data_IF_093503799329
#
_entry.id   IF_093503799329
#
_cell.length_a   1.000
_cell.length_b   1.000
_cell.length_c   1.000
_cell.angle_alpha   90.00
_cell.angle_beta   90.00
_cell.angle_gamma   90.00
#
_symmetry.space_group_name_H-M   'P 1'
#
loop_
_entity.id
_entity.type
_entity.pdbx_description
1 polymer ?
2 non-polymer ?
3 non-polymer ?
4 non-polymer ?
5 water ?
#
# COMPACT_ATOMS: atom_id res chain seq x y z
N UNK A 1 -7.68 28.06 3.60
CA UNK A 1 -8.22 28.51 4.85
C UNK A 1 -8.95 27.47 5.63
N UNK A 2 -9.99 26.89 5.07
CA UNK A 2 -10.75 25.91 5.79
C UNK A 2 -10.20 24.53 6.09
N UNK A 3 -9.63 23.88 5.11
CA UNK A 3 -9.05 22.60 5.34
C UNK A 3 -7.69 22.46 4.76
N UNK A 4 -6.76 21.91 5.54
CA UNK A 4 -5.43 21.54 5.00
C UNK A 4 -5.47 20.04 4.73
N UNK A 5 -5.39 19.67 3.46
CA UNK A 5 -5.34 18.30 3.08
C UNK A 5 -3.89 17.97 2.85
N UNK A 6 -3.36 17.05 3.63
CA UNK A 6 -2.00 16.62 3.54
C UNK A 6 -1.88 15.51 2.54
N UNK A 7 -1.25 15.84 1.46
CA UNK A 7 -1.06 14.97 0.38
C UNK A 7 -1.98 15.10 -0.77
N UNK A 8 -1.42 14.87 -1.96
CA UNK A 8 -2.17 14.88 -3.22
C UNK A 8 -2.08 13.52 -3.91
N UNK A 9 -2.08 12.43 -3.14
CA UNK A 9 -2.14 11.10 -3.76
C UNK A 9 -3.55 10.80 -4.19
N UNK A 10 -3.85 9.56 -4.48
CA UNK A 10 -5.23 9.17 -4.88
C UNK A 10 -6.17 9.63 -3.79
N UNK A 11 -5.69 9.65 -2.56
CA UNK A 11 -6.59 9.93 -1.42
C UNK A 11 -6.83 11.42 -1.20
N UNK A 12 -5.79 12.24 -1.33
CA UNK A 12 -6.02 13.65 -1.20
C UNK A 12 -6.89 14.17 -2.29
N UNK A 13 -6.58 13.82 -3.49
CA UNK A 13 -7.34 14.18 -4.61
C UNK A 13 -8.74 13.75 -4.41
N UNK A 14 -9.01 12.60 -3.91
CA UNK A 14 -10.36 12.30 -3.71
C UNK A 14 -10.95 13.17 -2.70
N UNK A 15 -10.15 13.63 -1.80
CA UNK A 15 -10.61 14.43 -0.71
C UNK A 15 -10.79 15.86 -1.14
N UNK A 16 -9.90 16.35 -1.95
CA UNK A 16 -9.99 17.67 -2.46
C UNK A 16 -11.05 17.87 -3.47
N UNK A 17 -11.73 16.83 -3.82
CA UNK A 17 -12.74 16.87 -4.77
C UNK A 17 -14.02 16.63 -4.04
N UNK A 18 -13.95 16.23 -2.80
CA UNK A 18 -15.22 16.13 -2.08
C UNK A 18 -15.49 17.45 -1.38
N UNK A 19 -14.43 18.13 -0.97
CA UNK A 19 -14.53 19.41 -0.27
C UNK A 19 -14.91 20.51 -1.25
N UNK A 20 -14.42 20.46 -2.46
CA UNK A 20 -14.77 21.42 -3.46
C UNK A 20 -16.22 21.27 -3.88
N UNK A 21 -16.66 20.05 -4.06
CA UNK A 21 -18.04 19.78 -4.40
C UNK A 21 -18.99 20.26 -3.35
N UNK A 22 -18.48 20.52 -2.18
CA UNK A 22 -19.32 21.07 -1.17
C UNK A 22 -19.01 22.53 -0.89
N UNK A 23 -18.16 23.15 -1.67
CA UNK A 23 -17.75 24.47 -1.32
C UNK A 23 -16.86 24.67 -0.10
N UNK A 24 -15.89 23.86 0.14
CA UNK A 24 -15.11 24.13 1.29
C UNK A 24 -13.77 24.56 0.91
N UNK A 25 -13.32 25.59 1.58
CA UNK A 25 -12.05 26.18 1.35
C UNK A 25 -11.10 25.11 1.75
N UNK A 26 -10.01 24.98 1.05
CA UNK A 26 -9.06 23.95 1.31
C UNK A 26 -7.87 24.08 0.47
N UNK A 27 -6.80 23.51 0.96
CA UNK A 27 -5.58 23.47 0.13
C UNK A 27 -5.01 22.07 0.23
N UNK A 28 -4.33 21.61 -0.80
CA UNK A 28 -3.62 20.31 -0.68
C UNK A 28 -2.13 20.57 -0.78
N UNK A 29 -1.39 20.02 0.16
CA UNK A 29 0.06 20.24 0.21
C UNK A 29 0.76 18.92 -0.11
N UNK A 30 1.41 18.85 -1.25
CA UNK A 30 2.21 17.65 -1.62
C UNK A 30 3.69 18.02 -1.60
N UNK A 31 4.56 17.06 -1.32
CA UNK A 31 6.02 17.28 -1.23
C UNK A 31 6.67 17.03 -2.59
N UNK A 32 5.96 16.36 -3.49
CA UNK A 32 6.58 15.99 -4.77
C UNK A 32 6.27 16.98 -5.86
N UNK A 33 7.02 16.94 -7.00
CA UNK A 33 6.80 17.86 -8.09
C UNK A 33 5.49 17.78 -8.86
N UNK A 34 4.71 16.75 -8.62
CA UNK A 34 3.36 16.66 -9.22
C UNK A 34 2.50 15.77 -8.34
N UNK A 35 1.25 15.68 -8.73
CA UNK A 35 0.29 14.82 -7.99
C UNK A 35 0.39 13.38 -8.50
N UNK A 36 -0.11 12.44 -7.72
CA UNK A 36 -0.18 11.04 -8.18
C UNK A 36 0.19 10.06 -7.10
N UNK A 37 0.72 10.56 -6.00
CA UNK A 37 1.22 9.63 -5.03
C UNK A 37 2.48 8.77 -5.39
N UNK A 38 2.35 7.49 -5.10
CA UNK A 38 3.45 6.54 -5.35
C UNK A 38 3.48 6.26 -6.84
N UNK A 39 2.36 6.43 -7.53
CA UNK A 39 2.23 6.06 -8.96
C UNK A 39 3.03 6.95 -9.89
N UNK A 40 3.42 8.13 -9.40
CA UNK A 40 4.17 9.11 -10.20
C UNK A 40 5.66 8.84 -10.14
N UNK A 41 6.15 8.28 -9.03
CA UNK A 41 7.61 8.13 -8.77
C UNK A 41 8.29 7.19 -9.77
N UNK A 42 7.81 5.97 -10.02
CA UNK A 42 8.39 5.14 -11.03
C UNK A 42 8.07 5.93 -12.30
N UNK A 43 9.06 6.55 -12.89
CA UNK A 43 8.70 7.39 -14.04
C UNK A 43 9.51 8.64 -13.97
N UNK A 44 9.92 9.03 -12.77
CA UNK A 44 10.84 10.18 -12.67
C UNK A 44 12.10 9.65 -12.02
N UNK A 45 12.15 8.35 -11.82
CA UNK A 45 13.37 7.73 -11.28
C UNK A 45 13.46 8.02 -9.82
N UNK A 46 12.32 8.19 -9.19
CA UNK A 46 12.35 8.62 -7.78
C UNK A 46 12.23 7.42 -6.84
N UNK A 47 12.77 7.55 -5.64
CA UNK A 47 12.77 6.43 -4.66
C UNK A 47 11.37 6.28 -4.07
N UNK A 48 10.64 5.28 -4.55
CA UNK A 48 9.36 4.93 -3.96
C UNK A 48 9.13 3.45 -4.02
N UNK A 49 8.06 2.95 -3.36
CA UNK A 49 7.72 1.55 -3.43
C UNK A 49 7.70 0.94 -4.81
N UNK A 50 7.09 1.61 -5.76
CA UNK A 50 6.95 1.08 -7.11
C UNK A 50 8.24 0.95 -7.89
N UNK A 51 8.14 0.51 -9.13
CA UNK A 51 9.34 0.23 -9.94
C UNK A 51 8.96 0.31 -11.37
N UNK A 52 9.93 0.29 -12.27
CA UNK A 52 9.61 0.51 -13.69
C UNK A 52 8.64 -0.55 -14.23
N UNK A 53 8.37 -1.63 -13.49
CA UNK A 53 7.52 -2.75 -14.00
C UNK A 53 6.24 -2.81 -13.22
N UNK A 54 5.84 -1.71 -12.60
CA UNK A 54 4.65 -1.76 -11.72
C UNK A 54 3.38 -1.51 -12.53
N UNK A 55 2.50 -2.48 -12.45
CA UNK A 55 1.17 -2.33 -13.06
C UNK A 55 0.16 -2.57 -11.94
N UNK A 56 -1.05 -2.16 -12.17
CA UNK A 56 -2.14 -2.49 -11.27
C UNK A 56 -2.25 -4.02 -11.14
N UNK A 57 -2.78 -4.45 -9.99
CA UNK A 57 -3.14 -5.78 -9.59
C UNK A 57 -4.65 -5.74 -9.32
N UNK A 58 -5.26 -4.62 -9.55
CA UNK A 58 -6.70 -4.61 -9.48
C UNK A 58 -7.28 -4.15 -10.75
N UNK A 59 -8.56 -4.38 -10.98
CA UNK A 59 -9.22 -4.00 -12.24
C UNK A 59 -9.42 -2.50 -12.38
N UNK A 60 -9.52 -2.01 -13.60
CA UNK A 60 -9.59 -0.55 -13.87
C UNK A 60 -10.96 -0.01 -13.50
N UNK A 61 -12.01 -0.73 -13.85
CA UNK A 61 -13.38 -0.29 -13.57
C UNK A 61 -13.58 -0.17 -12.08
N UNK A 62 -12.72 -0.82 -11.32
CA UNK A 62 -12.89 -0.83 -9.85
C UNK A 62 -11.80 0.01 -9.17
N UNK A 63 -10.81 0.50 -9.91
CA UNK A 63 -9.70 1.23 -9.27
C UNK A 63 -9.74 2.68 -9.70
N UNK A 64 -10.38 2.97 -10.82
CA UNK A 64 -10.53 4.37 -11.20
C UNK A 64 -11.69 5.00 -10.35
N UNK A 65 -11.77 6.37 -10.43
CA UNK A 65 -12.71 7.16 -9.66
C UNK A 65 -14.08 6.87 -10.28
N UNK A 66 -15.11 6.56 -9.51
CA UNK A 66 -16.38 6.14 -10.15
C UNK A 66 -16.93 7.18 -11.13
N UNK A 67 -16.63 8.46 -10.91
CA UNK A 67 -17.07 9.58 -11.79
C UNK A 67 -15.99 9.99 -12.78
N UNK A 68 -14.81 9.41 -12.69
CA UNK A 68 -13.76 9.69 -13.70
C UNK A 68 -13.27 8.36 -14.21
N UNK A 69 -14.00 7.74 -15.13
CA UNK A 69 -13.57 6.49 -15.70
C UNK A 69 -12.20 6.62 -16.35
N UNK A 70 -11.41 5.54 -16.31
CA UNK A 70 -10.07 5.53 -16.91
C UNK A 70 -10.26 5.33 -18.41
N UNK A 71 -9.39 5.88 -19.28
CA UNK A 71 -9.50 5.70 -20.70
C UNK A 71 -9.89 4.34 -21.17
N UNK A 72 -10.72 4.44 -22.14
CA UNK A 72 -11.22 3.37 -22.87
C UNK A 72 -10.15 2.33 -23.22
N UNK A 73 -9.11 2.83 -23.81
CA UNK A 73 -8.03 2.09 -24.33
C UNK A 73 -7.02 1.61 -23.34
N UNK A 74 -7.27 1.96 -22.08
CA UNK A 74 -6.39 1.48 -21.01
C UNK A 74 -6.71 0.02 -20.83
N UNK A 75 -5.74 -0.77 -20.37
CA UNK A 75 -6.03 -2.15 -20.06
C UNK A 75 -6.59 -2.42 -18.69
N UNK A 76 -6.93 -3.68 -18.43
CA UNK A 76 -7.40 -4.08 -17.09
C UNK A 76 -6.34 -3.74 -16.04
N UNK A 77 -5.09 -3.95 -16.37
CA UNK A 77 -4.00 -3.61 -15.43
C UNK A 77 -3.09 -2.60 -16.08
N UNK A 78 -3.46 -1.29 -16.08
CA UNK A 78 -2.58 -0.27 -16.58
C UNK A 78 -1.29 -0.19 -15.81
N UNK A 79 -0.32 0.48 -16.39
CA UNK A 79 1.00 0.58 -15.74
C UNK A 79 1.11 1.84 -14.87
N UNK A 80 2.15 1.90 -14.06
CA UNK A 80 2.43 3.07 -13.20
C UNK A 80 2.27 4.32 -14.06
N UNK A 81 2.86 4.32 -15.22
CA UNK A 81 2.82 5.47 -16.16
C UNK A 81 1.39 5.87 -16.54
N UNK A 82 0.51 4.91 -16.75
CA UNK A 82 -0.86 5.21 -17.21
C UNK A 82 -1.71 5.70 -16.05
N UNK A 83 -1.46 5.21 -14.86
CA UNK A 83 -2.25 5.58 -13.66
C UNK A 83 -1.84 6.99 -13.26
N UNK A 84 -0.57 7.24 -13.10
CA UNK A 84 -0.10 8.59 -12.76
C UNK A 84 -0.69 9.63 -13.69
N UNK A 85 -0.84 9.31 -14.97
CA UNK A 85 -1.35 10.25 -15.96
C UNK A 85 -2.86 10.40 -15.86
N UNK A 86 -3.56 9.36 -15.43
CA UNK A 86 -5.02 9.43 -15.18
C UNK A 86 -5.28 10.29 -13.98
N UNK A 87 -4.34 10.31 -13.04
CA UNK A 87 -4.57 11.04 -11.77
C UNK A 87 -4.30 12.52 -11.99
N UNK A 88 -3.27 12.83 -12.76
CA UNK A 88 -3.02 14.18 -13.09
C UNK A 88 -4.20 14.67 -13.83
N UNK A 89 -4.72 13.85 -14.71
CA UNK A 89 -5.88 14.24 -15.54
C UNK A 89 -7.09 14.49 -14.66
N UNK A 90 -7.20 13.77 -13.55
CA UNK A 90 -8.44 13.90 -12.73
C UNK A 90 -8.40 15.20 -12.00
N UNK A 91 -7.23 15.60 -11.56
CA UNK A 91 -7.09 16.87 -10.84
C UNK A 91 -7.33 18.00 -11.81
N UNK A 92 -6.90 17.83 -13.04
CA UNK A 92 -7.15 18.83 -14.08
C UNK A 92 -8.67 18.99 -14.26
N UNK A 93 -9.38 17.88 -14.38
CA UNK A 93 -10.82 17.89 -14.66
C UNK A 93 -11.61 18.23 -13.43
N UNK A 94 -11.06 18.13 -12.24
CA UNK A 94 -11.91 18.46 -11.09
C UNK A 94 -11.50 19.80 -10.48
N UNK A 95 -10.62 20.54 -11.14
CA UNK A 95 -10.25 21.89 -10.70
C UNK A 95 -9.45 21.97 -9.44
N UNK A 96 -8.72 20.91 -9.10
CA UNK A 96 -8.06 20.85 -7.79
C UNK A 96 -6.66 21.45 -7.81
N UNK A 97 -6.10 21.70 -8.97
CA UNK A 97 -4.69 22.14 -9.03
C UNK A 97 -4.53 23.57 -8.53
N UNK A 98 -5.56 24.38 -8.71
CA UNK A 98 -5.54 25.76 -8.16
C UNK A 98 -5.30 25.63 -6.66
N UNK A 99 -5.55 24.44 -6.12
CA UNK A 99 -5.48 24.31 -4.69
C UNK A 99 -4.27 23.60 -4.18
N UNK A 100 -3.50 23.02 -5.08
CA UNK A 100 -2.38 22.15 -4.63
C UNK A 100 -1.06 22.92 -4.58
N UNK A 101 -0.40 22.82 -3.44
CA UNK A 101 0.92 23.43 -3.29
C UNK A 101 1.92 22.30 -3.46
N UNK A 102 2.64 22.30 -4.55
CA UNK A 102 3.50 21.20 -4.78
C UNK A 102 4.78 21.44 -4.13
N UNK A 103 5.64 20.44 -4.18
CA UNK A 103 6.98 20.54 -3.56
C UNK A 103 6.88 21.28 -2.23
N UNK A 104 5.80 21.05 -1.49
CA UNK A 104 5.61 21.68 -0.16
C UNK A 104 5.44 20.56 0.86
N UNK A 105 6.47 20.33 1.65
CA UNK A 105 6.44 19.19 2.58
C UNK A 105 5.97 19.63 3.95
N UNK A 106 5.06 18.87 4.51
CA UNK A 106 4.51 19.23 5.83
C UNK A 106 5.56 18.74 6.82
N UNK A 107 6.18 19.70 7.50
CA UNK A 107 7.18 19.40 8.53
C UNK A 107 6.44 19.07 9.81
N UNK A 108 5.37 19.82 10.11
CA UNK A 108 4.74 19.59 11.38
C UNK A 108 3.28 19.86 11.45
N UNK A 109 2.61 19.33 12.45
CA UNK A 109 1.18 19.51 12.68
C UNK A 109 0.84 19.55 14.14
N UNK A 110 -0.07 20.40 14.52
CA UNK A 110 -0.40 20.55 15.91
C UNK A 110 -1.58 21.33 16.40
N UNK A 111 -2.32 20.76 17.30
CA UNK A 111 -3.45 21.44 17.89
C UNK A 111 -3.13 22.42 18.97
N UNK A 112 -3.67 23.63 18.79
CA UNK A 112 -3.56 24.81 19.65
C UNK A 112 -4.66 24.77 20.55
N UNK A 113 -4.61 25.55 21.58
CA UNK A 113 -5.57 25.17 22.56
C UNK A 113 -6.94 25.84 22.25
N UNK A 114 -7.43 25.88 21.00
CA UNK A 114 -8.73 26.42 20.62
C UNK A 114 -9.35 25.78 19.39
N UNK A 115 -8.66 24.79 18.76
CA UNK A 115 -9.26 23.92 17.73
C UNK A 115 -8.76 24.03 16.27
N UNK A 116 -8.13 25.18 15.91
CA UNK A 116 -7.48 25.30 14.63
C UNK A 116 -6.13 24.68 14.84
N UNK A 117 -5.45 24.41 13.75
CA UNK A 117 -4.16 23.69 13.83
C UNK A 117 -3.12 24.50 13.11
N UNK A 118 -1.90 24.55 13.64
CA UNK A 118 -0.79 25.20 12.94
C UNK A 118 -0.13 24.14 12.11
N UNK A 119 0.14 24.45 10.85
CA UNK A 119 0.74 23.48 9.92
C UNK A 119 2.02 24.09 9.36
N UNK A 120 3.18 23.53 9.67
CA UNK A 120 4.43 24.00 9.10
C UNK A 120 4.79 23.25 7.86
N UNK A 121 5.17 23.94 6.82
CA UNK A 121 5.42 23.29 5.59
C UNK A 121 6.69 23.77 4.93
N UNK A 122 7.40 22.88 4.28
CA UNK A 122 8.67 23.22 3.68
C UNK A 122 8.64 23.43 2.19
N UNK A 123 8.88 24.66 1.78
CA UNK A 123 8.93 24.99 0.38
C UNK A 123 10.15 24.41 -0.26
N UNK A 124 10.20 24.46 -1.57
CA UNK A 124 11.31 23.78 -2.19
C UNK A 124 12.65 24.31 -1.71
N UNK A 125 12.67 25.60 -1.44
CA UNK A 125 13.82 26.35 -0.91
C UNK A 125 14.23 25.88 0.45
N UNK A 126 13.49 24.94 1.00
CA UNK A 126 13.81 24.44 2.31
C UNK A 126 13.43 25.44 3.37
N UNK A 127 13.01 26.61 2.95
CA UNK A 127 12.60 27.67 3.80
C UNK A 127 11.32 27.19 4.42
N UNK A 128 11.16 27.34 5.74
CA UNK A 128 9.94 26.82 6.43
C UNK A 128 8.86 27.91 6.54
N UNK A 129 7.61 27.51 6.80
CA UNK A 129 6.48 28.48 6.98
C UNK A 129 5.41 27.82 7.86
N UNK A 130 4.78 28.59 8.75
CA UNK A 130 3.72 28.09 9.59
C UNK A 130 2.45 28.83 9.31
N UNK A 131 1.34 28.11 9.23
CA UNK A 131 0.06 28.70 8.96
C UNK A 131 -0.92 28.05 9.87
N UNK A 132 -2.16 28.44 9.79
CA UNK A 132 -3.15 27.89 10.65
C UNK A 132 -4.39 27.53 9.90
N UNK A 133 -4.92 26.32 10.12
CA UNK A 133 -6.13 25.85 9.45
C UNK A 133 -7.17 25.32 10.43
N UNK A 134 -8.44 25.46 10.09
CA UNK A 134 -9.51 25.09 11.04
C UNK A 134 -9.54 23.59 11.13
N UNK A 135 -9.48 22.98 9.96
CA UNK A 135 -9.43 21.50 9.94
C UNK A 135 -8.26 21.01 9.09
N UNK A 136 -7.77 19.84 9.40
CA UNK A 136 -6.71 19.07 8.74
C UNK A 136 -7.17 17.58 8.35
N UNK A 137 -7.13 17.26 7.05
CA UNK A 137 -7.21 15.84 6.58
C UNK A 137 -5.84 15.27 6.25
N UNK A 138 -5.44 14.25 6.99
CA UNK A 138 -4.18 13.55 6.65
C UNK A 138 -4.45 12.50 5.56
N UNK A 139 -3.73 12.56 4.44
CA UNK A 139 -3.86 11.60 3.34
C UNK A 139 -2.46 11.23 2.87
N UNK A 140 -1.56 10.96 3.81
CA UNK A 140 -0.11 10.81 3.53
C UNK A 140 0.36 9.42 3.07
N UNK A 141 -0.45 8.39 3.21
CA UNK A 141 -0.08 7.03 2.82
C UNK A 141 0.48 6.24 3.97
N UNK A 142 0.53 4.92 3.83
CA UNK A 142 1.20 4.14 4.91
C UNK A 142 2.31 3.27 4.31
N UNK A 143 2.86 3.69 3.17
CA UNK A 143 3.95 2.96 2.49
C UNK A 143 5.11 3.93 2.29
N UNK A 144 5.56 4.54 3.37
CA UNK A 144 6.59 5.60 3.28
C UNK A 144 7.93 5.20 3.91
N UNK A 145 7.92 4.30 4.88
CA UNK A 145 9.16 3.92 5.57
C UNK A 145 9.38 2.45 5.31
N UNK A 146 10.54 2.02 4.78
CA UNK A 146 10.79 0.60 4.58
C UNK A 146 11.11 -0.16 5.78
N UNK A 147 10.54 -1.32 5.74
CA UNK A 147 10.70 -2.24 6.77
C UNK A 147 11.79 -3.31 6.64
N UNK A 148 13.01 -2.93 6.96
CA UNK A 148 14.11 -3.85 6.95
C UNK A 148 14.06 -4.79 8.12
N UNK A 149 14.45 -6.08 7.91
CA UNK A 149 14.57 -7.04 9.01
C UNK A 149 15.46 -6.51 10.09
N UNK A 150 14.98 -6.52 11.33
CA UNK A 150 15.77 -5.82 12.39
C UNK A 150 17.09 -6.53 12.60
N UNK A 151 17.13 -7.80 13.02
CA UNK A 151 18.43 -8.39 13.10
C UNK A 151 18.74 -8.51 11.62
N UNK A 152 19.57 -7.64 11.08
CA UNK A 152 20.01 -7.82 9.67
C UNK A 152 20.97 -9.02 9.68
N UNK A 153 20.82 -10.03 8.77
CA UNK A 153 21.78 -11.11 8.66
C UNK A 153 23.26 -10.84 8.76
N UNK A 154 23.89 -11.50 9.69
CA UNK A 154 25.26 -11.11 10.10
C UNK A 154 26.26 -11.14 8.94
N UNK A 155 27.24 -10.25 9.00
CA UNK A 155 28.22 -10.14 7.93
C UNK A 155 27.80 -9.16 6.87
N UNK A 156 26.59 -8.64 7.00
CA UNK A 156 26.15 -7.61 6.02
C UNK A 156 27.00 -6.23 5.99
N UNK A 157 27.76 -5.96 7.03
CA UNK A 157 28.59 -4.73 6.99
C UNK A 157 29.87 -5.05 6.22
N UNK A 158 30.09 -6.34 5.96
CA UNK A 158 31.29 -6.82 5.23
C UNK A 158 30.85 -7.63 4.02
N UNK A 159 29.78 -7.21 3.35
CA UNK A 159 29.36 -7.81 2.07
C UNK A 159 29.96 -6.91 1.06
N UNK A 160 30.30 -7.43 -0.11
CA UNK A 160 30.98 -6.59 -1.10
C UNK A 160 29.95 -6.06 -2.09
N UNK A 161 28.68 -6.32 -1.81
CA UNK A 161 27.64 -5.92 -2.76
C UNK A 161 26.68 -4.87 -2.24
N UNK A 162 25.55 -4.71 -2.94
CA UNK A 162 24.59 -3.66 -2.60
C UNK A 162 23.41 -4.27 -1.89
N UNK A 163 23.16 -3.84 -0.67
CA UNK A 163 21.94 -4.31 0.05
C UNK A 163 20.92 -3.17 -0.11
N UNK A 164 19.69 -3.53 -0.45
CA UNK A 164 18.74 -2.48 -0.78
C UNK A 164 17.30 -2.93 -0.50
N UNK A 165 16.40 -1.94 -0.52
CA UNK A 165 14.97 -2.22 -0.34
C UNK A 165 14.23 -1.89 -1.64
N UNK A 166 13.02 -2.38 -1.76
CA UNK A 166 12.17 -2.12 -2.94
C UNK A 166 11.87 -0.63 -3.09
N UNK A 167 12.12 0.18 -2.07
CA UNK A 167 11.88 1.63 -2.28
C UNK A 167 12.96 2.09 -3.25
N UNK A 168 14.13 1.50 -3.18
CA UNK A 168 15.22 1.97 -3.99
C UNK A 168 15.41 1.21 -5.23
N UNK A 169 14.50 0.30 -5.48
CA UNK A 169 14.56 -0.46 -6.70
C UNK A 169 13.91 0.30 -7.76
N UNK A 170 14.52 0.29 -8.91
CA UNK A 170 14.05 1.07 -9.99
C UNK A 170 13.86 0.28 -11.25
N UNK A 171 14.94 -0.17 -11.85
CA UNK A 171 14.85 -0.89 -13.08
C UNK A 171 15.56 -2.16 -13.03
N UNK A 172 14.97 -3.09 -13.70
CA UNK A 172 15.59 -4.36 -13.80
C UNK A 172 16.89 -4.15 -14.53
N UNK A 173 16.95 -3.15 -15.37
CA UNK A 173 18.14 -2.87 -16.13
C UNK A 173 19.38 -2.49 -15.40
N UNK A 174 19.28 -1.80 -14.29
CA UNK A 174 20.43 -1.43 -13.54
C UNK A 174 21.14 -2.66 -13.03
N UNK A 175 20.54 -3.84 -13.12
CA UNK A 175 21.15 -5.04 -12.50
C UNK A 175 21.62 -6.02 -13.59
N UNK A 176 21.71 -5.53 -14.81
CA UNK A 176 22.18 -6.31 -15.97
C UNK A 176 23.45 -7.11 -15.69
N UNK A 177 23.39 -8.42 -15.84
CA UNK A 177 24.56 -9.25 -15.70
C UNK A 177 25.03 -9.50 -14.34
N UNK A 178 24.17 -9.34 -13.38
CA UNK A 178 24.62 -9.47 -12.05
C UNK A 178 23.87 -10.53 -11.32
N UNK A 179 24.26 -10.80 -10.11
CA UNK A 179 23.64 -11.83 -9.33
C UNK A 179 22.92 -11.25 -8.14
N UNK A 180 21.60 -11.43 -8.05
CA UNK A 180 20.80 -10.84 -7.01
C UNK A 180 19.87 -11.73 -6.25
N UNK A 181 19.68 -11.44 -4.98
CA UNK A 181 18.74 -12.21 -4.14
C UNK A 181 17.57 -11.28 -3.77
N UNK A 182 16.38 -11.57 -4.25
CA UNK A 182 15.17 -10.81 -3.87
C UNK A 182 14.76 -11.42 -2.52
N UNK A 183 14.52 -10.60 -1.49
CA UNK A 183 14.04 -11.16 -0.19
C UNK A 183 12.55 -10.81 0.01
N UNK A 184 11.68 -11.82 0.06
CA UNK A 184 10.24 -11.64 0.30
C UNK A 184 9.42 -12.57 -0.54
N UNK A 185 8.14 -12.70 -0.23
CA UNK A 185 7.22 -13.50 -1.09
C UNK A 185 5.97 -12.64 -1.35
N UNK A 186 6.09 -11.33 -1.11
CA UNK A 186 4.99 -10.40 -1.38
C UNK A 186 4.92 -9.93 -2.81
N UNK A 187 3.99 -9.03 -3.11
CA UNK A 187 3.76 -8.54 -4.48
C UNK A 187 4.87 -7.64 -4.96
N UNK A 188 5.64 -7.12 -4.04
CA UNK A 188 6.82 -6.34 -4.46
C UNK A 188 7.92 -7.34 -4.84
N UNK A 189 8.07 -8.41 -4.09
CA UNK A 189 9.17 -9.37 -4.32
C UNK A 189 8.93 -10.21 -5.56
N UNK A 190 7.72 -10.71 -5.72
CA UNK A 190 7.40 -11.58 -6.87
C UNK A 190 7.61 -10.74 -8.13
N UNK A 191 7.36 -9.46 -8.04
CA UNK A 191 7.44 -8.57 -9.22
C UNK A 191 8.91 -8.26 -9.54
N UNK A 192 9.72 -8.03 -8.52
CA UNK A 192 11.12 -7.59 -8.77
C UNK A 192 11.92 -8.78 -9.30
N UNK A 193 11.71 -9.96 -8.73
CA UNK A 193 12.34 -11.18 -9.27
C UNK A 193 12.01 -11.32 -10.75
N UNK A 194 10.74 -11.27 -11.10
CA UNK A 194 10.30 -11.39 -12.50
C UNK A 194 10.98 -10.37 -13.39
N UNK A 195 11.22 -9.19 -12.86
CA UNK A 195 12.00 -8.19 -13.64
C UNK A 195 13.44 -8.70 -13.69
N UNK A 196 14.08 -8.88 -12.54
CA UNK A 196 15.50 -9.28 -12.49
C UNK A 196 15.73 -10.53 -13.34
N UNK A 197 14.69 -11.33 -13.53
CA UNK A 197 14.77 -12.58 -14.31
C UNK A 197 15.08 -12.29 -15.77
N UNK A 198 14.95 -11.05 -16.18
CA UNK A 198 15.11 -10.78 -17.62
C UNK A 198 16.27 -9.79 -17.80
N UNK A 199 16.99 -9.53 -16.72
CA UNK A 199 18.10 -8.55 -16.77
C UNK A 199 19.35 -9.11 -16.06
N UNK A 200 19.17 -9.73 -14.92
CA UNK A 200 20.32 -10.24 -14.12
C UNK A 200 20.72 -11.65 -14.52
N UNK A 201 21.99 -11.93 -14.55
CA UNK A 201 22.47 -13.24 -14.95
C UNK A 201 21.92 -14.27 -14.07
N UNK A 202 21.44 -13.85 -12.92
CA UNK A 202 20.84 -14.78 -12.01
C UNK A 202 20.06 -14.10 -10.96
N UNK A 203 19.00 -14.74 -10.51
CA UNK A 203 18.05 -14.16 -9.60
C UNK A 203 17.58 -15.23 -8.67
N UNK A 204 17.77 -15.02 -7.40
CA UNK A 204 17.32 -15.99 -6.37
C UNK A 204 16.25 -15.31 -5.53
N UNK A 205 15.24 -16.06 -5.13
CA UNK A 205 14.12 -15.52 -4.30
C UNK A 205 14.18 -16.15 -2.91
N UNK A 206 14.63 -15.38 -1.92
CA UNK A 206 14.77 -15.91 -0.54
C UNK A 206 13.43 -15.81 0.18
N UNK A 207 12.84 -16.96 0.50
CA UNK A 207 11.54 -17.00 1.21
C UNK A 207 11.73 -17.60 2.59
N UNK A 208 10.80 -17.32 3.49
CA UNK A 208 10.88 -17.80 4.90
C UNK A 208 9.53 -18.27 5.38
N UNK A 209 8.47 -18.06 4.61
CA UNK A 209 7.18 -18.44 5.18
C UNK A 209 6.24 -19.19 4.25
N UNK A 210 6.16 -18.76 3.01
CA UNK A 210 5.23 -19.43 2.08
C UNK A 210 3.86 -18.81 2.11
N UNK A 211 3.44 -18.24 0.99
CA UNK A 211 2.14 -17.56 0.90
C UNK A 211 1.43 -18.13 -0.33
N UNK A 212 0.14 -18.39 -0.20
CA UNK A 212 -0.65 -18.88 -1.33
C UNK A 212 -0.44 -17.91 -2.49
N UNK A 213 -0.01 -18.43 -3.63
CA UNK A 213 0.32 -17.53 -4.77
C UNK A 213 -0.79 -17.65 -5.81
N UNK A 214 -1.53 -16.56 -5.97
CA UNK A 214 -2.62 -16.62 -6.87
C UNK A 214 -2.41 -15.92 -8.13
N UNK A 215 -2.95 -16.55 -9.22
CA UNK A 215 -2.79 -15.83 -10.46
C UNK A 215 -3.78 -14.72 -10.44
N UNK A 216 -3.55 -13.74 -11.30
CA UNK A 216 -4.36 -12.49 -11.30
C UNK A 216 -5.79 -12.71 -11.77
N UNK A 217 -5.99 -13.77 -12.50
CA UNK A 217 -7.31 -14.01 -13.08
C UNK A 217 -7.64 -15.47 -12.89
N UNK A 218 -8.84 -15.73 -12.43
CA UNK A 218 -9.31 -17.11 -12.35
C UNK A 218 -10.56 -17.12 -13.23
N UNK A 219 -10.63 -18.04 -14.14
CA UNK A 219 -11.78 -18.13 -15.06
C UNK A 219 -11.81 -16.92 -15.92
N UNK A 220 -10.66 -16.36 -16.25
CA UNK A 220 -10.81 -15.18 -17.03
C UNK A 220 -11.08 -13.94 -16.24
N UNK A 221 -11.64 -14.08 -15.06
CA UNK A 221 -12.02 -12.89 -14.26
C UNK A 221 -11.03 -12.64 -13.10
N UNK A 222 -10.67 -11.38 -12.93
CA UNK A 222 -9.74 -10.97 -11.87
C UNK A 222 -10.27 -11.30 -10.48
N UNK A 223 -9.36 -11.49 -9.55
CA UNK A 223 -9.73 -11.84 -8.15
C UNK A 223 -10.57 -10.70 -7.57
N UNK A 224 -10.34 -9.45 -7.93
CA UNK A 224 -11.25 -8.41 -7.38
C UNK A 224 -12.63 -8.55 -7.99
N UNK A 225 -12.71 -8.79 -9.29
CA UNK A 225 -14.01 -8.85 -10.01
C UNK A 225 -14.85 -10.07 -9.63
N UNK A 226 -14.26 -11.02 -8.94
CA UNK A 226 -15.03 -12.21 -8.49
C UNK A 226 -15.49 -11.92 -7.07
N UNK A 227 -14.72 -11.12 -6.34
CA UNK A 227 -15.16 -10.86 -5.06
C UNK A 227 -16.41 -10.01 -5.15
N UNK A 228 -16.79 -9.62 -6.36
CA UNK A 228 -17.96 -8.72 -6.50
C UNK A 228 -19.05 -9.49 -7.24
N UNK A 229 -18.70 -10.66 -7.73
CA UNK A 229 -19.71 -11.51 -8.39
C UNK A 229 -20.82 -11.77 -7.41
N UNK A 230 -22.06 -11.93 -7.88
CA UNK A 230 -23.11 -12.26 -6.97
C UNK A 230 -22.92 -13.73 -6.60
N UNK A 231 -22.45 -14.52 -7.55
CA UNK A 231 -22.26 -15.96 -7.29
C UNK A 231 -21.17 -16.21 -6.24
N UNK A 232 -20.10 -15.42 -6.24
CA UNK A 232 -19.03 -15.59 -5.22
C UNK A 232 -19.59 -15.19 -3.88
N UNK A 233 -20.35 -14.11 -3.85
CA UNK A 233 -21.06 -13.77 -2.59
C UNK A 233 -22.19 -14.78 -2.55
N UNK A 234 -23.05 -14.77 -1.56
CA UNK A 234 -24.08 -15.85 -1.57
C UNK A 234 -23.34 -17.20 -1.54
N UNK A 235 -22.07 -17.19 -1.17
CA UNK A 235 -21.34 -18.46 -0.96
C UNK A 235 -20.70 -18.34 0.43
N UNK A 236 -20.70 -19.42 1.18
CA UNK A 236 -20.22 -19.37 2.58
C UNK A 236 -18.70 -19.30 2.59
N UNK A 237 -18.12 -19.03 3.75
CA UNK A 237 -16.65 -18.78 3.82
C UNK A 237 -15.88 -20.06 3.64
N UNK A 238 -16.59 -21.17 3.56
CA UNK A 238 -15.90 -22.46 3.30
C UNK A 238 -16.31 -22.89 1.88
N UNK A 239 -17.43 -22.41 1.37
CA UNK A 239 -17.72 -22.80 -0.02
C UNK A 239 -16.64 -22.13 -0.87
N UNK A 240 -16.29 -20.93 -0.50
CA UNK A 240 -15.28 -20.21 -1.18
C UNK A 240 -13.88 -20.79 -1.09
N UNK A 241 -13.48 -21.14 0.11
CA UNK A 241 -12.17 -21.69 0.31
C UNK A 241 -11.92 -22.85 -0.58
N UNK A 242 -12.85 -23.77 -0.60
CA UNK A 242 -12.66 -24.93 -1.37
C UNK A 242 -12.76 -24.58 -2.82
N UNK A 243 -13.72 -23.78 -3.19
CA UNK A 243 -13.77 -23.30 -4.59
C UNK A 243 -12.38 -22.90 -5.02
N UNK A 244 -11.77 -21.96 -4.31
CA UNK A 244 -10.41 -21.44 -4.63
C UNK A 244 -9.40 -22.58 -4.52
N UNK A 245 -9.46 -23.30 -3.42
CA UNK A 245 -8.52 -24.41 -3.25
C UNK A 245 -8.59 -25.25 -4.48
N UNK A 246 -9.78 -25.73 -4.80
CA UNK A 246 -9.93 -26.51 -6.01
C UNK A 246 -9.42 -25.75 -7.24
N UNK A 247 -9.90 -24.57 -7.46
CA UNK A 247 -9.42 -23.53 -8.39
C UNK A 247 -7.90 -23.32 -8.50
N UNK A 248 -7.16 -23.17 -7.44
CA UNK A 248 -5.71 -22.98 -7.61
C UNK A 248 -4.94 -24.32 -7.91
N UNK A 249 -5.48 -25.45 -7.52
CA UNK A 249 -4.71 -26.64 -7.89
C UNK A 249 -4.81 -26.83 -9.41
N UNK A 250 -5.95 -26.51 -10.00
CA UNK A 250 -6.16 -26.72 -11.46
C UNK A 250 -5.39 -25.66 -12.23
N UNK A 251 -5.06 -24.56 -11.58
CA UNK A 251 -4.45 -23.48 -12.35
C UNK A 251 -2.93 -23.48 -12.20
N UNK A 252 -2.42 -23.91 -11.06
CA UNK A 252 -1.00 -23.88 -10.81
C UNK A 252 -0.56 -25.06 -10.01
N UNK A 253 -1.48 -25.92 -9.66
CA UNK A 253 -1.15 -27.04 -8.82
C UNK A 253 -0.86 -26.78 -7.40
N UNK A 254 0.25 -27.32 -6.95
CA UNK A 254 0.64 -27.12 -5.61
C UNK A 254 1.94 -26.45 -5.62
N UNK A 255 2.21 -25.73 -4.57
CA UNK A 255 3.40 -24.97 -4.50
C UNK A 255 4.60 -25.75 -4.01
N UNK A 256 4.42 -26.89 -3.34
CA UNK A 256 5.61 -27.67 -2.96
C UNK A 256 6.23 -28.22 -4.24
N UNK A 257 5.48 -28.19 -5.33
CA UNK A 257 5.95 -28.68 -6.64
C UNK A 257 6.61 -27.51 -7.40
N UNK A 258 6.93 -26.44 -6.70
CA UNK A 258 7.66 -25.32 -7.33
C UNK A 258 8.81 -24.90 -6.43
N UNK A 259 9.09 -25.67 -5.41
CA UNK A 259 10.23 -25.37 -4.53
C UNK A 259 9.89 -24.29 -3.54
N UNK A 260 8.60 -23.99 -3.39
CA UNK A 260 8.18 -22.89 -2.50
C UNK A 260 7.59 -23.47 -1.23
N UNK A 261 7.89 -22.87 -0.05
CA UNK A 261 7.32 -23.32 1.19
C UNK A 261 5.79 -23.26 1.21
N UNK A 262 5.17 -24.37 1.52
CA UNK A 262 3.71 -24.40 1.66
C UNK A 262 3.29 -23.52 2.84
N UNK A 263 2.13 -22.87 2.73
CA UNK A 263 1.67 -22.01 3.78
C UNK A 263 1.07 -22.86 4.91
N UNK A 264 1.13 -22.34 6.12
CA UNK A 264 0.61 -23.09 7.30
C UNK A 264 -0.91 -23.07 7.32
N UNK A 265 -1.51 -21.93 6.99
CA UNK A 265 -2.99 -21.82 7.09
C UNK A 265 -3.54 -21.61 5.69
N UNK A 266 -4.75 -22.12 5.37
CA UNK A 266 -5.26 -22.08 4.02
C UNK A 266 -5.51 -20.72 3.43
N UNK A 267 -5.94 -20.74 2.18
CA UNK A 267 -6.17 -19.45 1.48
C UNK A 267 -7.11 -18.57 2.31
N UNK A 268 -6.93 -17.25 2.28
CA UNK A 268 -7.78 -16.26 3.01
C UNK A 268 -7.46 -16.24 4.47
N UNK A 269 -6.84 -17.31 4.94
CA UNK A 269 -6.40 -17.41 6.34
C UNK A 269 -4.88 -17.20 6.31
N UNK A 270 -4.32 -16.75 5.18
CA UNK A 270 -2.87 -16.44 5.04
C UNK A 270 -2.77 -15.46 3.87
N UNK A 271 -1.78 -14.57 3.83
CA UNK A 271 -1.82 -13.54 2.79
C UNK A 271 -1.72 -14.22 1.44
N UNK A 272 -2.30 -13.57 0.46
CA UNK A 272 -2.17 -14.09 -0.88
C UNK A 272 -1.26 -13.16 -1.58
N UNK A 273 -0.37 -13.72 -2.37
CA UNK A 273 0.41 -12.86 -3.24
C UNK A 273 -0.13 -13.11 -4.61
N UNK A 274 -0.52 -12.04 -5.29
CA UNK A 274 -1.00 -12.16 -6.68
C UNK A 274 0.20 -12.12 -7.63
N UNK A 275 0.21 -13.00 -8.61
CA UNK A 275 1.29 -13.04 -9.63
C UNK A 275 0.84 -13.99 -10.73
N UNK A 276 1.06 -13.59 -11.97
CA UNK A 276 0.70 -14.41 -13.13
C UNK A 276 2.00 -14.92 -13.74
N UNK A 277 3.15 -14.66 -13.10
CA UNK A 277 4.47 -14.95 -13.71
C UNK A 277 5.48 -15.71 -12.84
N UNK A 278 5.52 -15.54 -11.52
CA UNK A 278 6.64 -16.06 -10.69
C UNK A 278 6.77 -17.59 -10.69
N UNK A 279 5.69 -18.31 -10.94
CA UNK A 279 5.76 -19.78 -11.00
C UNK A 279 6.38 -20.13 -12.34
N UNK A 280 5.85 -19.60 -13.43
CA UNK A 280 6.51 -19.80 -14.74
C UNK A 280 7.98 -19.40 -14.65
N UNK A 281 8.32 -18.20 -14.20
CA UNK A 281 9.76 -17.82 -14.22
C UNK A 281 10.63 -18.86 -13.47
N UNK A 282 10.06 -19.62 -12.54
CA UNK A 282 10.79 -20.67 -11.77
C UNK A 282 10.90 -21.90 -12.65
N UNK A 283 9.80 -22.30 -13.24
CA UNK A 283 9.74 -23.51 -14.09
C UNK A 283 10.66 -23.31 -15.30
N UNK A 284 11.19 -22.11 -15.45
CA UNK A 284 12.11 -21.78 -16.56
C UNK A 284 13.49 -21.49 -15.95
N UNK A 285 13.69 -21.65 -14.65
CA UNK A 285 14.99 -21.41 -14.00
C UNK A 285 15.44 -19.98 -14.15
N UNK A 286 14.51 -19.05 -14.28
CA UNK A 286 14.86 -17.63 -14.38
C UNK A 286 14.98 -17.09 -12.96
N UNK A 287 14.28 -17.74 -12.05
CA UNK A 287 14.41 -17.40 -10.62
C UNK A 287 14.47 -18.75 -9.91
N UNK A 288 15.28 -18.84 -8.85
CA UNK A 288 15.44 -20.11 -8.11
C UNK A 288 15.14 -19.91 -6.66
N UNK A 289 14.12 -20.61 -6.12
CA UNK A 289 13.75 -20.50 -4.74
C UNK A 289 14.78 -20.80 -3.71
N UNK A 290 14.74 -20.04 -2.64
CA UNK A 290 15.78 -20.23 -1.64
C UNK A 290 15.10 -20.17 -0.29
N UNK A 291 15.82 -20.55 0.78
CA UNK A 291 15.26 -20.38 2.08
C UNK A 291 15.75 -19.02 2.46
N UNK A 292 15.73 -18.76 3.75
CA UNK A 292 16.13 -17.43 4.24
C UNK A 292 17.64 -17.29 4.21
N UNK A 293 18.08 -16.08 4.42
CA UNK A 293 19.53 -15.78 4.41
C UNK A 293 20.01 -15.92 5.85
N UNK A 294 21.27 -16.31 6.03
CA UNK A 294 21.82 -16.53 7.39
C UNK A 294 23.07 -15.70 7.56
N UNK A 295 23.65 -15.28 6.43
CA UNK A 295 24.90 -14.50 6.50
C UNK A 295 25.36 -13.98 5.14
N UNK A 296 26.38 -13.16 5.18
CA UNK A 296 26.98 -12.62 3.96
C UNK A 296 28.46 -12.96 3.98
N UNK A 297 28.84 -14.03 3.26
CA UNK A 297 30.26 -14.43 3.14
C UNK A 297 30.81 -13.57 2.02
N UNK A 298 31.51 -12.48 2.33
CA UNK A 298 31.96 -11.52 1.31
C UNK A 298 31.91 -12.03 -0.10
N UNK A 299 31.21 -11.34 -1.00
CA UNK A 299 31.06 -11.76 -2.43
C UNK A 299 29.92 -12.78 -2.54
N UNK A 300 29.46 -13.30 -1.41
CA UNK A 300 28.44 -14.38 -1.48
C UNK A 300 27.42 -14.31 -0.35
N UNK A 301 26.32 -15.03 -0.50
CA UNK A 301 25.23 -15.05 0.51
C UNK A 301 25.01 -16.51 0.93
N UNK A 302 24.73 -16.72 2.20
CA UNK A 302 24.51 -18.10 2.70
C UNK A 302 23.06 -18.20 3.14
N UNK A 303 22.49 -19.39 2.98
CA UNK A 303 21.08 -19.57 3.31
C UNK A 303 20.97 -20.57 4.41
N UNK A 304 19.77 -20.69 4.94
CA UNK A 304 19.55 -21.54 6.10
C UNK A 304 19.62 -23.02 5.74
N UNK A 305 19.76 -23.34 4.47
CA UNK A 305 19.88 -24.74 4.00
C UNK A 305 21.36 -25.10 3.90
N UNK A 306 22.25 -24.13 4.09
CA UNK A 306 23.70 -24.36 3.97
C UNK A 306 24.22 -23.82 2.66
N UNK A 307 23.32 -23.60 1.70
CA UNK A 307 23.73 -23.19 0.35
C UNK A 307 24.41 -21.85 0.31
N UNK A 308 25.26 -21.69 -0.68
CA UNK A 308 26.03 -20.43 -0.84
C UNK A 308 25.79 -19.91 -2.26
N UNK A 309 26.02 -18.62 -2.49
CA UNK A 309 25.93 -18.11 -3.87
C UNK A 309 26.62 -16.77 -4.02
N UNK A 310 27.39 -16.51 -5.09
CA UNK A 310 27.90 -15.17 -5.35
C UNK A 310 26.69 -14.33 -5.71
N UNK A 311 26.74 -13.08 -5.22
CA UNK A 311 25.60 -12.20 -5.10
C UNK A 311 26.17 -10.84 -5.00
N UNK A 312 26.04 -10.10 -6.11
CA UNK A 312 26.39 -8.68 -6.26
C UNK A 312 25.48 -7.68 -5.46
N UNK A 313 24.25 -8.15 -5.24
CA UNK A 313 23.25 -7.29 -4.61
C UNK A 313 22.19 -8.12 -3.92
N UNK A 314 21.35 -7.46 -3.12
CA UNK A 314 20.22 -8.09 -2.39
C UNK A 314 19.15 -7.00 -2.25
N UNK A 315 18.03 -7.15 -2.95
CA UNK A 315 16.90 -6.18 -2.83
C UNK A 315 15.86 -6.73 -1.85
N UNK A 316 15.74 -6.08 -0.70
CA UNK A 316 14.82 -6.52 0.37
C UNK A 316 13.43 -5.96 0.13
N UNK A 317 12.55 -6.84 -0.30
CA UNK A 317 11.14 -6.48 -0.52
C UNK A 317 10.41 -6.93 0.75
N UNK A 318 10.82 -6.38 1.90
CA UNK A 318 10.34 -6.81 3.23
C UNK A 318 9.17 -5.95 3.70
N UNK A 319 8.80 -4.94 2.93
CA UNK A 319 7.58 -4.18 3.23
C UNK A 319 7.79 -2.82 3.80
N UNK A 320 6.73 -2.25 4.33
CA UNK A 320 6.84 -0.86 4.79
C UNK A 320 6.21 -0.66 6.14
N UNK A 321 6.74 0.30 6.88
CA UNK A 321 6.14 0.69 8.17
C UNK A 321 5.30 1.95 7.93
N UNK A 322 4.25 2.15 8.72
CA UNK A 322 3.46 3.40 8.60
C UNK A 322 4.02 4.42 9.59
N UNK A 323 4.50 5.53 9.07
CA UNK A 323 4.97 6.63 9.95
C UNK A 323 4.14 7.87 9.67
N UNK A 324 4.08 8.80 10.61
CA UNK A 324 3.46 10.10 10.35
C UNK A 324 4.40 11.11 11.00
N UNK A 325 5.55 11.39 10.39
CA UNK A 325 6.56 12.23 11.03
C UNK A 325 6.11 13.67 11.33
N UNK A 326 5.05 14.09 10.64
CA UNK A 326 4.57 15.48 10.75
C UNK A 326 3.56 15.60 11.88
N UNK A 327 3.18 14.48 12.48
CA UNK A 327 2.28 14.49 13.65
C UNK A 327 3.17 14.36 14.86
N UNK A 328 3.67 15.47 15.40
CA UNK A 328 4.59 15.43 16.48
C UNK A 328 3.70 14.97 17.61
N UNK A 329 3.62 13.67 17.83
CA UNK A 329 2.79 13.07 18.89
C UNK A 329 2.29 11.75 18.34
N UNK A 330 1.53 11.07 19.16
CA UNK A 330 0.99 9.79 18.71
C UNK A 330 0.48 9.86 17.29
N UNK A 331 0.86 8.87 16.48
CA UNK A 331 0.21 8.75 15.17
C UNK A 331 -1.15 8.21 15.59
N UNK A 332 -2.15 7.98 14.73
CA UNK A 332 -3.46 7.62 15.23
C UNK A 332 -3.24 6.60 16.33
N UNK A 333 -2.15 5.86 16.24
CA UNK A 333 -1.93 4.73 17.18
C UNK A 333 -1.86 4.97 18.67
N UNK A 334 -2.29 3.97 19.42
CA UNK A 334 -2.04 4.07 20.87
C UNK A 334 -1.95 2.68 21.47
N UNK A 335 -0.87 2.41 22.22
CA UNK A 335 -0.66 1.14 22.96
C UNK A 335 0.10 0.06 22.16
N UNK A 336 -0.54 -1.08 21.92
CA UNK A 336 0.11 -2.22 21.23
C UNK A 336 0.56 -1.70 19.88
N UNK A 337 -0.14 -0.70 19.37
CA UNK A 337 0.18 -0.16 18.05
C UNK A 337 -1.15 -0.04 17.37
N UNK A 338 -2.14 -0.65 17.99
CA UNK A 338 -3.51 -0.57 17.43
C UNK A 338 -3.79 0.85 16.99
N UNK A 339 -4.16 1.01 15.73
CA UNK A 339 -4.57 2.37 15.30
C UNK A 339 -5.95 2.61 15.92
N UNK A 340 -6.12 3.77 16.53
CA UNK A 340 -7.41 4.14 17.14
C UNK A 340 -8.10 5.20 16.27
N UNK A 341 -8.95 4.75 15.35
CA UNK A 341 -9.68 5.68 14.47
C UNK A 341 -11.09 5.13 14.28
N UNK A 342 -12.09 5.94 14.60
CA UNK A 342 -13.51 5.51 14.49
C UNK A 342 -13.87 5.35 13.05
N UNK A 343 -14.46 4.21 12.75
CA UNK A 343 -14.84 3.88 11.36
C UNK A 343 -13.56 4.00 10.55
N UNK A 344 -12.42 3.80 11.21
CA UNK A 344 -11.09 3.75 10.55
C UNK A 344 -10.63 5.13 10.07
N UNK A 345 -11.26 6.20 10.54
CA UNK A 345 -10.93 7.56 10.02
C UNK A 345 -10.79 8.59 11.15
N UNK A 346 -11.62 8.53 12.17
CA UNK A 346 -11.69 9.66 13.16
C UNK A 346 -11.01 9.45 14.50
N UNK A 347 -9.99 10.27 14.78
CA UNK A 347 -9.37 10.26 16.08
C UNK A 347 -10.41 10.59 17.10
N UNK A 348 -10.35 9.94 18.26
CA UNK A 348 -11.46 10.10 19.15
C UNK A 348 -11.27 11.38 19.93
N UNK A 349 -10.04 11.60 20.34
CA UNK A 349 -9.71 12.73 21.22
C UNK A 349 -9.38 14.01 20.47
N UNK A 350 -9.15 13.92 19.17
CA UNK A 350 -8.67 15.13 18.47
C UNK A 350 -9.72 15.63 17.50
N UNK A 351 -10.44 16.76 17.82
CA UNK A 351 -11.39 17.33 16.88
C UNK A 351 -10.66 18.14 15.82
N UNK A 352 -11.07 17.97 14.57
CA UNK A 352 -10.44 18.70 13.45
C UNK A 352 -9.48 17.83 12.67
N UNK A 353 -9.33 16.58 13.07
CA UNK A 353 -8.37 15.65 12.43
C UNK A 353 -9.12 14.49 11.77
N UNK A 354 -8.70 14.15 10.57
CA UNK A 354 -9.32 13.06 9.79
C UNK A 354 -8.17 12.35 9.14
N UNK A 355 -8.33 11.06 8.88
CA UNK A 355 -7.29 10.24 8.25
C UNK A 355 -7.95 9.47 7.14
N UNK A 356 -7.56 9.78 5.91
CA UNK A 356 -8.15 9.12 4.72
C UNK A 356 -7.10 8.18 4.10
N UNK A 357 -7.42 6.90 3.99
CA UNK A 357 -6.50 5.96 3.34
C UNK A 357 -5.88 4.92 4.23
N UNK A 358 -5.86 5.12 5.56
CA UNK A 358 -5.26 4.16 6.51
C UNK A 358 -5.78 2.74 6.41
N UNK A 359 -6.87 2.57 5.70
CA UNK A 359 -7.47 1.24 5.45
C UNK A 359 -6.82 0.29 4.44
N UNK A 360 -6.81 -1.00 4.72
CA UNK A 360 -6.32 -2.00 3.73
C UNK A 360 -7.46 -2.92 3.37
N UNK A 361 -8.13 -2.66 2.26
CA UNK A 361 -9.17 -3.55 1.85
C UNK A 361 -8.64 -4.81 1.17
N UNK A 362 -9.54 -5.76 0.97
CA UNK A 362 -9.15 -6.92 0.15
C UNK A 362 -9.58 -6.45 -1.23
N UNK A 363 -8.66 -5.80 -1.88
CA UNK A 363 -8.98 -5.25 -3.19
C UNK A 363 -8.56 -3.81 -3.32
N UNK A 364 -9.00 -3.19 -4.40
CA UNK A 364 -8.74 -1.77 -4.63
C UNK A 364 -9.47 -0.93 -3.60
N UNK A 365 -8.84 0.15 -3.22
CA UNK A 365 -9.34 1.05 -2.14
C UNK A 365 -10.10 2.24 -2.72
N UNK A 366 -9.90 2.56 -3.99
CA UNK A 366 -10.52 3.79 -4.55
C UNK A 366 -11.91 4.06 -3.96
N UNK A 367 -12.84 3.11 -4.05
CA UNK A 367 -14.21 3.32 -3.54
C UNK A 367 -14.22 3.55 -2.01
N UNK A 368 -13.21 3.11 -1.28
CA UNK A 368 -13.18 3.27 0.19
C UNK A 368 -12.71 4.69 0.52
N UNK A 369 -11.82 5.21 -0.29
CA UNK A 369 -11.28 6.57 -0.05
C UNK A 369 -12.36 7.56 -0.43
N UNK A 370 -13.12 7.23 -1.45
CA UNK A 370 -14.22 8.09 -1.92
C UNK A 370 -15.29 8.23 -0.82
N UNK A 371 -15.65 7.15 -0.17
CA UNK A 371 -16.65 7.24 0.89
C UNK A 371 -16.11 8.13 1.99
N UNK A 372 -14.89 7.87 2.42
CA UNK A 372 -14.30 8.61 3.55
C UNK A 372 -14.28 10.11 3.23
N UNK A 373 -13.91 10.48 2.02
CA UNK A 373 -13.92 11.89 1.56
C UNK A 373 -15.31 12.51 1.70
N UNK A 374 -16.34 11.86 1.18
CA UNK A 374 -17.73 12.36 1.27
C UNK A 374 -18.10 12.58 2.75
N UNK A 375 -17.94 11.55 3.58
CA UNK A 375 -18.31 11.66 5.00
C UNK A 375 -17.47 12.72 5.71
N UNK A 376 -16.18 12.76 5.42
CA UNK A 376 -15.27 13.75 6.07
C UNK A 376 -15.73 15.16 5.67
N UNK A 377 -16.10 15.35 4.41
CA UNK A 377 -16.62 16.66 3.97
C UNK A 377 -17.87 17.03 4.76
N UNK A 378 -18.79 16.10 4.94
CA UNK A 378 -20.01 16.35 5.75
C UNK A 378 -19.56 16.57 7.20
N UNK A 379 -18.63 15.83 7.74
CA UNK A 379 -18.23 16.18 9.12
C UNK A 379 -17.67 17.62 9.17
N UNK A 380 -16.85 18.01 8.20
CA UNK A 380 -16.14 19.34 8.22
C UNK A 380 -17.10 20.54 8.19
N UNK A 381 -18.16 20.50 7.38
CA UNK A 381 -19.08 21.65 7.22
C UNK A 381 -20.23 21.58 8.21
N UNK A 382 -20.40 20.46 8.88
CA UNK A 382 -21.45 20.32 9.89
C UNK A 382 -22.65 19.56 9.42
N UNK A 383 -22.65 19.06 8.20
CA UNK A 383 -23.81 18.26 7.75
C UNK A 383 -23.72 16.84 8.29
N UNK A 384 -22.67 16.55 9.03
CA UNK A 384 -22.59 15.24 9.68
C UNK A 384 -21.93 15.42 11.04
N UNK A 385 -22.32 14.58 11.99
CA UNK A 385 -21.71 14.64 13.33
C UNK A 385 -21.20 13.27 13.80
N UNK A 386 -20.37 13.28 14.82
CA UNK A 386 -19.79 12.08 15.41
C UNK A 386 -20.38 11.83 16.78
N UNK A 387 -20.31 10.59 17.28
CA UNK A 387 -20.75 10.32 18.64
C UNK A 387 -19.87 10.91 19.66
N UNK A 388 -20.35 10.92 20.90
CA UNK A 388 -19.32 11.36 21.85
C UNK A 388 -18.11 10.38 21.80
N UNK A 389 -16.96 10.97 22.11
CA UNK A 389 -15.64 10.35 22.24
C UNK A 389 -15.62 9.04 23.06
N UNK A 390 -16.40 8.95 24.12
CA UNK A 390 -16.48 7.68 24.87
C UNK A 390 -17.14 6.63 23.98
N UNK A 391 -18.12 7.03 23.18
CA UNK A 391 -18.88 6.07 22.35
C UNK A 391 -18.09 5.75 21.08
N UNK A 392 -17.22 6.65 20.71
CA UNK A 392 -16.37 6.42 19.52
C UNK A 392 -15.32 5.37 19.91
N UNK A 393 -14.93 5.34 21.18
CA UNK A 393 -13.89 4.40 21.64
C UNK A 393 -14.53 3.03 21.86
N UNK A 394 -15.83 2.93 21.66
CA UNK A 394 -16.51 1.63 21.79
C UNK A 394 -16.48 0.97 20.43
N UNK A 395 -16.52 1.76 19.37
CA UNK A 395 -16.51 1.21 17.99
C UNK A 395 -15.09 0.80 17.69
N UNK A 396 -14.15 1.49 18.27
CA UNK A 396 -12.79 1.18 18.00
C UNK A 396 -12.39 -0.10 18.73
N UNK A 397 -12.67 -0.14 20.01
CA UNK A 397 -12.43 -1.29 20.80
C UNK A 397 -13.29 -2.42 20.35
N UNK A 398 -14.33 -2.22 19.56
CA UNK A 398 -15.06 -3.39 19.05
C UNK A 398 -14.27 -3.89 17.84
N UNK A 399 -13.84 -2.97 17.00
CA UNK A 399 -13.14 -3.33 15.75
C UNK A 399 -11.87 -4.01 16.12
N UNK A 400 -11.26 -3.55 17.20
CA UNK A 400 -9.98 -4.13 17.61
C UNK A 400 -10.23 -5.48 18.29
N UNK A 401 -11.07 -5.54 19.31
CA UNK A 401 -11.25 -6.82 20.02
C UNK A 401 -11.60 -7.87 18.98
N UNK A 402 -12.14 -7.44 17.85
CA UNK A 402 -12.56 -8.36 16.84
C UNK A 402 -11.41 -8.65 15.92
N UNK A 403 -10.59 -7.64 15.64
CA UNK A 403 -9.47 -7.81 14.69
C UNK A 403 -8.51 -8.90 15.22
N UNK A 404 -8.29 -8.94 16.54
CA UNK A 404 -7.40 -9.97 17.15
C UNK A 404 -8.14 -11.31 17.19
N UNK A 405 -9.33 -11.35 16.60
CA UNK A 405 -10.15 -12.58 16.75
C UNK A 405 -10.42 -13.22 15.37
N UNK A 406 -10.29 -12.51 14.27
CA UNK A 406 -10.46 -13.20 12.97
C UNK A 406 -9.13 -13.16 12.29
N UNK A 407 -8.31 -12.21 12.72
CA UNK A 407 -6.96 -12.14 12.15
C UNK A 407 -6.01 -12.53 13.23
N UNK A 408 -6.37 -12.33 14.50
CA UNK A 408 -5.32 -12.72 15.45
C UNK A 408 -4.17 -11.74 15.55
N UNK A 409 -3.62 -11.58 16.74
CA UNK A 409 -2.51 -10.61 16.94
C UNK A 409 -1.52 -10.76 15.79
N UNK A 410 -1.18 -9.65 15.12
CA UNK A 410 -0.22 -9.69 13.97
C UNK A 410 0.00 -8.21 13.76
N UNK A 411 0.60 -7.83 12.62
CA UNK A 411 0.81 -6.41 12.27
C UNK A 411 -0.13 -5.73 11.27
N UNK A 412 -0.28 -4.41 11.33
CA UNK A 412 -1.10 -3.64 10.36
C UNK A 412 -2.47 -4.25 10.15
N UNK A 413 -2.86 -5.16 11.04
CA UNK A 413 -4.16 -5.82 10.93
C UNK A 413 -5.20 -4.84 11.43
N UNK A 414 -4.72 -3.81 12.11
CA UNK A 414 -5.67 -2.91 12.65
C UNK A 414 -6.08 -1.74 11.67
N UNK A 415 -5.99 -1.94 10.35
CA UNK A 415 -6.36 -0.94 9.36
C UNK A 415 -6.95 -1.78 8.34
N UNK A 416 -7.30 -2.97 8.74
CA UNK A 416 -7.79 -3.97 7.77
C UNK A 416 -9.30 -4.03 7.84
N UNK A 417 -9.94 -4.14 6.69
CA UNK A 417 -11.41 -4.06 6.67
C UNK A 417 -11.99 -4.93 5.57
N UNK A 418 -13.32 -5.10 5.59
CA UNK A 418 -14.06 -5.79 4.52
C UNK A 418 -14.64 -4.70 3.62
N UNK A 419 -14.50 -4.78 2.31
CA UNK A 419 -14.94 -3.68 1.42
C UNK A 419 -16.46 -3.49 1.50
N UNK A 420 -17.22 -4.51 1.11
CA UNK A 420 -18.69 -4.43 1.04
C UNK A 420 -19.39 -3.92 2.27
N UNK A 421 -19.24 -4.55 3.44
CA UNK A 421 -19.94 -4.10 4.62
C UNK A 421 -19.46 -2.73 5.06
N UNK A 422 -18.19 -2.42 4.82
CA UNK A 422 -17.64 -1.14 5.31
C UNK A 422 -18.18 -0.01 4.45
N UNK A 423 -18.36 -0.26 3.15
CA UNK A 423 -18.82 0.80 2.22
C UNK A 423 -20.35 0.82 2.18
N UNK A 424 -20.96 -0.02 2.99
CA UNK A 424 -22.43 0.03 3.09
C UNK A 424 -22.75 1.13 4.09
N UNK A 425 -21.85 1.33 5.04
CA UNK A 425 -22.10 2.32 6.12
C UNK A 425 -21.78 3.72 5.59
N UNK A 426 -21.75 3.88 4.27
CA UNK A 426 -21.48 5.19 3.65
C UNK A 426 -22.49 5.41 2.54
#
# INVERSE_FOLDING_TARGET
MRVCVIGAGLSGLAVGHALKERGISFVCLEKAPDVGGIWRQPGAGERGPGYRTLHLNTAKQLTGYADFPMPDAYPLYPRHSQVAAYLRSFAEWAGLLDHVELRTEVVSVRQDADGPWTVVSRGADGAQVSRRFEQVVVASGHHNEPALPDPLPAGADSFAGTILHSLDYRDGGDFAGRRVVVVGLGASAVDIAADLSRHAERTLLSVRRGLHIVPKQLFGMSVDEIAEAPWWNEMSFDERRRWVEQALLVARGRLSDYGLPEPDHPVFSSATTLSDEILSRIRHGAVTPKPAIASFDGDRVVFTDGTSEPADAVVYCTGFHMTFPFLPAGCPMSADGSVELYRRVVPADRPGLYFVGLVRPVGAITRLVEAQAEWVARLVDGAAVLPAADQMREEIGTYLTGIVQRYGRTEGASIQVDVGPYLAEFRESLPV
#
